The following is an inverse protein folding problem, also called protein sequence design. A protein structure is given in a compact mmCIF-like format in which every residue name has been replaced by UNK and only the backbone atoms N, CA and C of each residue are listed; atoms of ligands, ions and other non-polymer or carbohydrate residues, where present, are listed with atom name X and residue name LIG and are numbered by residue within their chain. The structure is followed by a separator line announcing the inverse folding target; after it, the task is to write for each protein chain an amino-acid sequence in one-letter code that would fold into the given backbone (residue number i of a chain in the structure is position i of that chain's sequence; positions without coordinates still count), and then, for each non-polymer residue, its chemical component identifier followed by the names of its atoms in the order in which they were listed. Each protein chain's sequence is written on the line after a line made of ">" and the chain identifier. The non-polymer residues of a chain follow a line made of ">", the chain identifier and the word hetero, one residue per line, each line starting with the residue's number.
data_IF_496073329876
#
_entry.id   IF_496073329876
#
_cell.length_a   1.000
_cell.length_b   1.000
_cell.length_c   1.000
_cell.angle_alpha   90.00
_cell.angle_beta   90.00
_cell.angle_gamma   90.00
#
_symmetry.space_group_name_H-M   'P 1'
#
loop_
_entity.id
_entity.type
_entity.pdbx_description
1 polymer ?
#
# COMPACT_ATOMS: atom_id res chain seq x y z
N UNK A 1 -61.63 -10.78 -7.49
CA UNK A 1 -60.79 -10.33 -8.05
C UNK A 1 -59.53 -9.34 -6.72
N UNK A 2 -58.48 -10.54 -6.70
CA UNK A 2 -57.61 -10.06 -5.79
C UNK A 2 -56.39 -9.49 -6.24
N UNK A 3 -55.94 -8.43 -5.50
CA UNK A 3 -54.61 -7.39 -5.74
C UNK A 3 -53.73 -7.75 -5.00
N UNK A 4 -52.39 -8.16 -6.44
CA UNK A 4 -50.93 -8.79 -5.74
C UNK A 4 -50.27 -7.70 -5.49
N UNK A 5 -50.40 -7.44 -4.10
CA UNK A 5 -49.29 -6.49 -3.45
C UNK A 5 -49.12 -6.60 -2.53
N UNK A 6 -48.70 -8.13 -2.09
CA UNK A 6 -47.87 -7.56 -0.68
C UNK A 6 -47.52 -9.34 -0.89
N UNK A 7 -46.21 -9.64 -1.40
CA UNK A 7 -45.50 -10.52 -1.27
C UNK A 7 -44.02 -10.35 -0.08
N UNK A 8 -44.59 -10.75 0.88
CA UNK A 8 -43.15 -10.68 2.36
C UNK A 8 -42.17 -11.01 2.03
N UNK A 9 -41.95 -12.22 1.17
CA UNK A 9 -40.14 -12.64 0.68
C UNK A 9 -39.46 -11.71 -0.27
N UNK A 10 -40.02 -10.63 -0.79
CA UNK A 10 -39.50 -10.07 -1.67
C UNK A 10 -38.27 -8.56 -0.74
N UNK A 11 -38.49 -8.66 0.06
CA UNK A 11 -37.98 -7.69 1.32
C UNK A 11 -37.24 -8.30 1.69
N UNK A 12 -37.70 -9.43 2.57
CA UNK A 12 -36.37 -10.07 2.80
C UNK A 12 -34.80 -10.55 2.32
N UNK A 13 -35.37 -10.71 0.74
CA UNK A 13 -33.93 -11.19 -0.15
C UNK A 13 -33.17 -9.47 -0.64
N UNK A 14 -33.96 -8.86 0.18
CA UNK A 14 -33.44 -7.22 -0.35
C UNK A 14 -32.41 -7.12 0.14
N UNK A 15 -32.29 -7.54 1.72
CA UNK A 15 -31.71 -7.12 2.84
C UNK A 15 -30.33 -8.30 3.39
N UNK A 16 -30.41 -9.48 2.31
CA UNK A 16 -29.36 -10.27 2.58
C UNK A 16 -28.10 -10.20 1.47
N UNK A 17 -28.43 -8.85 0.43
CA UNK A 17 -28.08 -8.80 -0.77
C UNK A 17 -26.53 -8.03 -0.50
N UNK A 18 -26.70 -7.15 0.33
CA UNK A 18 -25.49 -5.69 1.05
C UNK A 18 -24.51 -6.21 1.46
N UNK A 19 -23.94 -7.30 1.38
CA UNK A 19 -23.05 -7.82 2.38
C UNK A 19 -21.72 -7.53 1.69
N UNK A 20 -21.07 -7.11 0.58
CA UNK A 20 -19.60 -7.70 0.20
C UNK A 20 -18.92 -6.59 -0.39
N UNK A 21 -18.39 -5.79 0.50
CA UNK A 21 -17.91 -4.45 0.65
C UNK A 21 -15.83 -4.98 0.60
N UNK A 22 -15.55 -4.60 -0.22
CA UNK A 22 -13.99 -4.03 -0.56
C UNK A 22 -13.71 -2.73 0.18
N UNK A 23 -13.07 -2.39 1.29
CA UNK A 23 -12.23 -1.73 1.56
C UNK A 23 -11.27 -1.60 0.80
N UNK A 24 -11.03 -0.87 -0.36
CA UNK A 24 -9.42 -0.79 -1.05
C UNK A 24 -8.65 0.16 -0.50
N UNK A 25 -8.00 -0.72 0.05
CA UNK A 25 -6.61 0.02 0.56
C UNK A 25 -5.51 -0.36 -0.29
N UNK A 26 -5.49 0.69 -0.96
CA UNK A 26 -4.71 0.36 -2.42
C UNK A 26 -3.37 0.25 -2.30
N UNK A 27 -3.25 0.48 -1.09
CA UNK A 27 -1.29 0.13 -0.58
C UNK A 27 -1.11 -0.54 0.58
N UNK A 28 -1.71 -2.06 0.80
CA UNK A 28 -1.26 -3.08 1.44
C UNK A 28 0.27 -3.38 1.62
N UNK A 29 0.25 -3.85 0.01
CA UNK A 29 1.38 -4.58 -0.26
C UNK A 29 2.47 -3.69 -1.34
N UNK A 30 3.05 -2.84 -0.68
CA UNK A 30 4.09 -1.71 -1.87
C UNK A 30 5.15 -2.45 -1.18
N UNK A 31 5.98 -2.55 -2.33
CA UNK A 31 7.36 -3.44 -2.53
C UNK A 31 8.23 -1.70 -2.93
N UNK A 32 8.78 -1.44 -1.54
CA UNK A 32 9.84 -0.24 -1.96
C UNK A 32 10.89 -0.75 -1.06
N UNK A 33 11.93 -0.95 -2.26
CA UNK A 33 13.30 -1.42 -1.99
C UNK A 33 13.83 -0.32 -1.35
N UNK A 34 15.30 -0.29 -0.71
CA UNK A 34 15.99 0.99 0.07
C UNK A 34 15.33 1.68 0.83
N UNK A 35 14.14 0.90 2.02
CA UNK A 35 13.64 2.22 2.63
C UNK A 35 14.17 2.49 4.24
N UNK A 36 15.55 1.09 4.46
CA UNK A 36 16.29 1.02 5.58
C UNK A 36 17.97 2.04 5.05
N UNK A 37 18.23 1.97 3.73
CA UNK A 37 19.57 2.29 3.41
C UNK A 37 20.02 3.76 4.16
N UNK A 38 21.13 4.01 4.31
CA UNK A 38 21.81 4.49 4.90
C UNK A 38 21.91 6.59 4.06
N UNK A 39 21.52 6.93 4.41
CA UNK A 39 21.24 8.75 3.87
C UNK A 39 21.63 9.53 4.72
N UNK A 40 22.61 11.09 4.35
CA UNK A 40 23.09 11.77 5.17
C UNK A 40 21.54 12.36 5.91
N UNK A 41 22.09 12.86 7.49
CA UNK A 41 20.81 13.61 8.10
C UNK A 41 20.44 15.12 7.72
N UNK A 42 19.64 15.67 8.04
CA UNK A 42 18.94 16.67 7.13
C UNK A 42 18.68 16.91 5.31
N UNK A 43 18.80 15.17 5.04
CA UNK A 43 18.09 15.32 3.82
C UNK A 43 16.54 15.69 3.19
N UNK A 44 16.16 16.61 3.04
CA UNK A 44 14.80 16.53 2.73
C UNK A 44 14.55 15.99 1.42
N UNK A 45 13.51 15.24 0.73
CA UNK A 45 12.97 14.72 -0.32
C UNK A 45 11.58 15.15 -0.70
N UNK A 46 11.13 15.25 -2.21
CA UNK A 46 10.09 15.79 -2.43
C UNK A 46 9.80 14.48 -3.38
N UNK A 47 8.00 13.94 -3.79
CA UNK A 47 8.39 13.03 -4.86
C UNK A 47 7.29 13.34 -5.32
N UNK A 48 6.70 13.06 -7.00
CA UNK A 48 5.85 13.27 -7.24
C UNK A 48 5.53 11.76 -8.32
N UNK A 49 4.48 10.59 -7.82
CA UNK A 49 4.80 9.71 -8.71
C UNK A 49 3.35 9.33 -9.77
N UNK A 50 2.85 8.82 -10.72
CA UNK A 50 1.99 8.35 -11.38
C UNK A 50 2.02 6.87 -11.32
N UNK A 51 0.62 6.13 -10.86
CA UNK A 51 0.50 5.07 -10.85
C UNK A 51 -0.61 4.46 -11.57
N UNK A 52 -0.11 3.63 -12.98
CA UNK A 52 -1.59 3.00 -13.60
C UNK A 52 -1.52 1.85 -12.73
N UNK A 53 -3.09 1.00 -12.19
CA UNK A 53 -2.84 -0.10 -11.97
C UNK A 53 -4.71 -0.81 -12.57
N UNK A 54 -4.20 -1.84 -12.84
CA UNK A 54 -5.53 -2.97 -13.41
C UNK A 54 -5.52 -4.03 -13.12
N UNK A 55 -6.95 -4.63 -12.73
CA UNK A 55 -6.78 -6.54 -12.49
C UNK A 55 -8.31 -6.62 -11.38
N UNK A 56 -8.08 -7.71 -11.33
CA UNK A 56 -9.12 -8.59 -10.38
C UNK A 56 -9.15 -8.01 -9.05
N UNK A 57 -10.19 -8.05 -8.55
CA UNK A 57 -10.02 -8.23 -6.96
C UNK A 57 -10.32 -9.94 -6.89
N UNK A 58 -9.84 -10.89 -5.92
CA UNK A 58 -10.46 -11.94 -6.21
C UNK A 58 -11.32 -11.82 -4.59
N UNK A 59 -12.71 -11.98 -4.51
CA UNK A 59 -13.36 -12.17 -3.53
C UNK A 59 -13.70 -13.53 -2.95
N UNK A 60 -13.99 -13.21 -1.65
CA UNK A 60 -14.14 -14.68 -1.36
C UNK A 60 -15.36 -15.47 -1.68
N UNK A 61 -15.76 -16.72 -1.26
CA UNK A 61 -16.38 -17.79 -2.03
C UNK A 61 -17.73 -17.71 -2.04
N UNK A 62 -18.02 -16.48 -1.01
CA UNK A 62 -19.79 -16.41 -1.07
C UNK A 62 -20.15 -14.97 -0.71
N UNK A 63 -19.41 -14.29 -2.24
CA UNK A 63 -19.13 -12.74 -2.22
C UNK A 63 -20.35 -13.16 -3.41
N UNK A 64 -21.89 -12.17 -3.07
CA UNK A 64 -22.63 -11.67 -4.07
C UNK A 64 -22.02 -10.69 -5.17
N UNK A 65 -20.67 -10.67 -5.18
CA UNK A 65 -20.05 -9.73 -6.08
C UNK A 65 -18.75 -10.67 -6.76
N UNK A 66 -18.74 -10.95 -8.23
CA UNK A 66 -17.87 -11.83 -9.09
C UNK A 66 -17.67 -10.94 -9.83
N UNK A 67 -16.43 -11.30 -10.83
CA UNK A 67 -15.55 -10.66 -11.64
C UNK A 67 -15.65 -9.13 -11.94
N UNK A 68 -15.56 -8.85 -10.25
CA UNK A 68 -14.60 -7.30 -10.02
C UNK A 68 -13.03 -6.71 -10.38
N UNK A 69 -13.29 -6.06 -11.72
CA UNK A 69 -11.83 -5.58 -11.86
C UNK A 69 -12.37 -4.57 -12.00
N UNK A 70 -11.09 -3.55 -11.44
CA UNK A 70 -10.66 -2.09 -10.91
C UNK A 70 -9.38 -1.86 -11.90
N UNK A 71 -9.64 -0.77 -12.64
CA UNK A 71 -8.51 0.26 -13.08
C UNK A 71 -8.54 1.37 -12.31
N UNK A 72 -7.20 2.54 -11.99
CA UNK A 72 -6.87 3.33 -11.18
C UNK A 72 -5.81 3.77 -11.53
N UNK A 73 -5.65 4.87 -11.97
CA UNK A 73 -5.08 6.19 -11.90
C UNK A 73 -4.58 6.65 -10.78
N UNK A 74 -3.59 6.61 -10.25
CA UNK A 74 -3.18 7.89 -9.05
C UNK A 74 -2.01 8.49 -8.95
N UNK A 75 -2.30 9.82 -8.85
CA UNK A 75 -1.44 10.78 -8.54
C UNK A 75 -0.87 10.76 -7.03
N UNK A 76 0.30 10.50 -6.89
CA UNK A 76 0.57 11.19 -5.25
C UNK A 76 1.95 11.75 -5.19
N UNK A 77 1.53 12.55 -4.11
CA UNK A 77 3.20 13.78 -3.76
C UNK A 77 3.41 12.66 -2.04
N UNK A 78 4.44 13.10 -2.36
CA UNK A 78 5.20 12.67 -1.36
C UNK A 78 6.01 13.20 -0.60
N UNK A 79 6.74 13.64 0.32
CA UNK A 79 7.67 14.09 1.06
C UNK A 79 8.37 13.30 2.30
N UNK A 80 9.85 13.31 2.22
CA UNK A 80 10.90 12.20 3.45
C UNK A 80 11.55 13.70 3.95
N UNK A 81 11.67 13.56 4.94
CA UNK A 81 12.66 14.13 5.83
C UNK A 81 13.79 12.89 6.70
N UNK A 82 15.02 13.52 6.95
CA UNK A 82 15.73 12.58 7.80
C UNK A 82 16.41 13.64 8.53
N UNK A 83 16.72 12.93 10.29
CA UNK A 83 17.12 13.74 11.13
C UNK A 83 17.70 12.81 12.33
N UNK A 84 18.45 13.42 13.20
CA UNK A 84 19.25 12.54 14.14
C UNK A 84 18.36 12.25 15.25
N UNK A 85 17.85 11.12 16.03
CA UNK A 85 17.32 10.86 17.26
C UNK A 85 17.80 9.96 18.05
N UNK A 86 18.06 10.36 18.80
CA UNK A 86 19.23 10.17 19.92
C UNK A 86 20.81 9.45 19.41
N UNK A 87 21.19 10.26 18.39
CA UNK A 87 22.35 9.90 17.77
C UNK A 87 22.34 8.69 17.20
N UNK A 88 20.93 8.46 16.51
CA UNK A 88 20.55 7.42 15.11
C UNK A 88 19.64 8.10 14.11
N UNK A 89 19.45 7.79 12.70
CA UNK A 89 19.01 8.49 11.80
C UNK A 89 17.32 8.36 11.37
N UNK A 90 17.07 9.33 12.18
CA UNK A 90 15.53 8.97 12.04
C UNK A 90 14.93 9.59 10.64
N UNK A 91 13.82 9.01 10.07
CA UNK A 91 13.21 8.98 8.91
C UNK A 91 11.52 9.47 9.30
N UNK A 92 11.15 10.45 8.80
CA UNK A 92 9.80 10.76 8.22
C UNK A 92 9.48 10.68 7.17
N UNK A 93 8.21 9.93 6.63
CA UNK A 93 8.07 10.00 4.93
C UNK A 93 6.15 10.20 5.49
N UNK A 94 5.83 11.23 4.39
CA UNK A 94 4.58 11.77 4.35
C UNK A 94 3.72 11.33 2.84
N UNK A 95 2.83 10.84 2.50
CA UNK A 95 2.22 10.88 1.03
C UNK A 95 0.48 10.72 1.44
N UNK A 96 0.36 11.70 0.07
CA UNK A 96 -1.36 11.59 -0.26
C UNK A 96 -1.49 11.44 -1.60
N UNK A 97 -2.15 10.04 -1.57
CA UNK A 97 -2.49 10.14 -3.67
C UNK A 97 -4.16 10.65 -3.48
N UNK A 98 -4.03 10.95 -4.89
CA UNK A 98 -5.31 10.98 -5.37
C UNK A 98 -5.22 10.13 -6.65
N UNK A 99 -6.98 9.45 -6.48
CA UNK A 99 -7.39 8.54 -7.45
C UNK A 99 -8.31 8.72 -8.58
N UNK A 100 -8.01 8.41 -9.16
CA UNK A 100 -9.63 7.91 -10.83
C UNK A 100 -9.58 6.67 -10.49
N UNK A 101 -10.66 6.09 -10.27
CA UNK A 101 -11.25 4.36 -10.02
C UNK A 101 -12.03 4.03 -11.23
N UNK A 102 -11.98 3.19 -11.88
CA UNK A 102 -13.19 2.55 -12.80
C UNK A 102 -12.86 1.30 -12.29
N UNK A 103 -14.74 0.56 -12.20
CA UNK A 103 -14.38 -0.63 -11.49
C UNK A 103 -15.95 -1.28 -12.15
N UNK A 104 -16.01 -2.85 -12.68
CA UNK A 104 -17.14 -3.23 -13.24
C UNK A 104 -17.06 -4.93 -12.53
N UNK A 105 -18.21 -5.14 -12.14
CA UNK A 105 -18.52 -6.31 -11.31
C UNK A 105 -19.76 -6.50 -11.91
N UNK A 106 -19.74 -7.95 -11.38
CA UNK A 106 -21.66 -8.21 -11.55
C UNK A 106 -22.25 -8.50 -10.50
N UNK A 107 -22.33 -8.29 -9.81
CA UNK A 107 -23.74 -8.13 -8.84
C UNK A 107 -24.68 -9.06 -8.85
N UNK A 108 -24.80 -10.05 -8.05
CA UNK A 108 -26.61 -10.95 -8.50
C UNK A 108 -27.22 -10.93 -9.81
N UNK A 109 -26.20 -11.43 -10.63
CA UNK A 109 -26.41 -11.61 -12.11
C UNK A 109 -26.43 -10.20 -12.76
N UNK A 110 -26.32 -9.47 -12.15
CA UNK A 110 -26.06 -8.36 -13.24
C UNK A 110 -25.00 -7.65 -13.24
N UNK A 111 -24.74 -6.75 -14.34
CA UNK A 111 -23.23 -6.40 -14.90
C UNK A 111 -23.60 -4.99 -14.60
N UNK A 112 -22.55 -4.09 -13.43
CA UNK A 112 -22.66 -3.19 -13.05
C UNK A 112 -21.14 -2.52 -13.33
N UNK A 113 -21.22 -1.11 -13.58
CA UNK A 113 -19.95 0.06 -13.58
C UNK A 113 -19.89 0.89 -12.54
N UNK A 114 -19.21 1.04 -11.64
CA UNK A 114 -18.73 2.28 -10.70
C UNK A 114 -17.60 2.97 -10.96
N UNK A 115 -17.28 4.25 -11.03
CA UNK A 115 -16.22 5.69 -10.83
C UNK A 115 -16.26 6.16 -9.89
N UNK A 116 -15.01 6.69 -9.13
CA UNK A 116 -14.75 7.19 -7.84
C UNK A 116 -13.49 7.69 -8.21
N UNK A 117 -13.54 9.39 -8.03
CA UNK A 117 -12.22 9.93 -7.60
C UNK A 117 -12.31 10.69 -6.96
N UNK A 118 -10.93 11.31 -6.11
CA UNK A 118 -11.10 11.62 -5.15
C UNK A 118 -9.34 11.20 -4.50
N UNK A 119 -9.12 11.79 -2.94
CA UNK A 119 -8.28 11.66 -2.04
C UNK A 119 -8.50 10.28 -1.80
N UNK A 120 -7.16 9.60 -1.67
CA UNK A 120 -7.04 8.61 -0.89
C UNK A 120 -6.58 8.94 0.77
N UNK A 121 -6.31 7.67 1.56
CA UNK A 121 -5.82 7.74 2.57
C UNK A 121 -4.36 8.20 2.77
N UNK A 122 -3.97 9.13 3.94
CA UNK A 122 -2.71 9.50 4.04
C UNK A 122 -2.05 8.62 4.58
N UNK A 123 -0.75 8.83 4.28
CA UNK A 123 0.58 7.87 4.75
C UNK A 123 1.80 8.49 5.26
N UNK A 124 1.87 8.32 6.68
CA UNK A 124 2.82 8.92 7.69
C UNK A 124 3.98 7.28 8.10
N UNK A 125 4.96 7.35 7.93
CA UNK A 125 6.17 6.86 7.87
C UNK A 125 6.86 7.38 9.06
N UNK A 126 7.45 6.50 10.21
CA UNK A 126 8.23 6.71 11.11
C UNK A 126 9.29 6.00 11.13
N UNK A 127 10.32 6.09 11.10
CA UNK A 127 11.16 4.73 11.30
C UNK A 127 12.76 5.43 11.96
N UNK A 128 13.25 4.33 12.34
CA UNK A 128 15.02 4.66 12.85
C UNK A 128 15.61 3.75 12.37
N UNK A 129 17.00 4.12 12.21
CA UNK A 129 17.73 2.97 12.22
C UNK A 129 18.67 2.48 13.24
N UNK A 130 18.65 1.54 13.70
CA UNK A 130 18.65 1.34 15.19
C UNK A 130 20.84 0.80 15.30
N UNK A 131 21.45 -0.40 14.10
CA UNK A 131 22.39 -0.80 13.98
C UNK A 131 22.96 0.23 12.37
N UNK A 132 24.53 0.02 12.25
CA UNK A 132 25.00 -0.37 10.79
C UNK A 132 24.71 1.37 10.13
N UNK A 133 24.05 2.48 10.82
CA UNK A 133 23.28 3.60 10.15
C UNK A 133 23.96 4.97 11.16
N UNK A 134 25.24 5.23 10.87
CA UNK A 134 25.65 6.27 12.12
C UNK A 134 24.75 7.78 11.46
N UNK A 135 24.48 8.45 12.06
CA UNK A 135 24.33 10.04 11.80
C UNK A 135 25.62 10.74 10.81
N UNK A 136 25.50 10.83 9.75
CA UNK A 136 26.35 11.49 8.66
C UNK A 136 25.76 12.73 8.30
N UNK A 137 26.76 13.97 8.08
CA UNK A 137 26.40 14.84 7.50
C UNK A 137 26.81 14.56 5.79
N UNK A 138 26.28 15.36 5.17
CA UNK A 138 26.57 15.02 3.61
C UNK A 138 28.12 14.76 3.05
N UNK A 139 28.71 15.16 3.34
CA UNK A 139 30.60 15.43 3.51
C UNK A 139 30.95 14.12 4.28
N UNK A 140 30.73 13.62 5.38
CA UNK A 140 31.01 12.41 5.94
C UNK A 140 30.66 11.17 4.69
N UNK A 141 29.10 11.46 4.16
CA UNK A 141 28.28 10.48 3.71
C UNK A 141 29.08 9.66 2.61
N UNK A 142 30.02 10.85 1.89
CA UNK A 142 30.15 10.42 0.74
C UNK A 142 31.41 8.97 1.27
N UNK A 143 32.03 9.31 2.17
CA UNK A 143 33.11 8.48 2.51
C UNK A 143 33.29 7.10 3.07
N UNK A 144 31.50 7.12 3.64
CA UNK A 144 30.94 5.88 4.20
C UNK A 144 30.37 4.91 3.44
N UNK A 145 30.76 3.70 3.89
CA UNK A 145 30.48 2.25 3.07
C UNK A 145 29.61 1.63 4.37
N UNK A 146 28.38 1.52 3.58
CA UNK A 146 27.03 1.06 4.45
C UNK A 146 27.51 -0.80 4.18
N UNK A 147 27.06 -1.57 5.41
CA UNK A 147 27.03 -2.99 5.38
C UNK A 147 25.66 -3.33 5.67
N UNK A 148 25.83 -3.54 6.99
CA UNK A 148 24.55 -4.56 7.15
C UNK A 148 23.58 -3.17 8.43
N UNK A 149 22.44 -2.92 7.92
CA UNK A 149 21.45 -1.79 8.55
C UNK A 149 20.23 -2.54 9.29
N UNK A 150 20.13 -2.34 10.86
CA UNK A 150 19.09 -2.85 10.92
C UNK A 150 17.80 -1.80 11.36
N UNK A 151 16.98 -1.68 10.76
CA UNK A 151 15.91 -0.34 11.09
C UNK A 151 14.32 -0.69 11.60
N UNK A 152 14.07 0.02 12.38
CA UNK A 152 12.52 -0.24 12.78
C UNK A 152 11.77 1.04 12.54
N UNK A 153 10.28 0.98 11.91
CA UNK A 153 9.20 1.70 11.95
C UNK A 153 7.90 1.39 12.06
N UNK A 154 7.10 2.51 11.96
CA UNK A 154 5.84 2.46 12.37
C UNK A 154 5.41 3.38 11.06
N UNK A 155 3.87 2.66 10.10
CA UNK A 155 3.59 3.28 9.04
C UNK A 155 2.10 3.68 9.61
N UNK A 156 1.54 4.41 9.54
CA UNK A 156 0.05 5.11 9.74
C UNK A 156 -0.50 5.13 8.34
N UNK A 157 -1.68 4.65 8.37
CA UNK A 157 -2.85 4.73 7.60
C UNK A 157 -4.04 5.61 8.16
N UNK A 158 -3.55 7.16 7.61
CA UNK A 158 -5.00 8.11 8.15
C UNK A 158 -5.62 8.41 7.30
N UNK A 159 -6.94 7.80 7.93
CA UNK A 159 -8.84 7.90 7.26
C UNK A 159 -8.42 8.92 6.87
N UNK A 160 -8.01 9.93 6.19
CA UNK A 160 -8.73 11.24 5.73
C UNK A 160 -9.02 11.26 3.90
N UNK A 161 -9.01 10.26 3.26
CA UNK A 161 -9.72 10.25 2.07
C UNK A 161 -11.13 9.62 1.78
N UNK A 162 -11.56 9.83 0.77
CA UNK A 162 -13.34 10.22 0.11
C UNK A 162 -13.86 9.01 0.23
N UNK A 163 -14.71 8.90 1.63
CA UNK A 163 -15.80 7.88 2.05
C UNK A 163 -17.30 8.32 1.81
N UNK A 164 -18.43 6.97 1.11
CA UNK A 164 -19.23 7.30 1.53
C UNK A 164 -19.92 5.91 1.93
N UNK A 165 -20.91 6.13 2.93
CA UNK A 165 -20.88 5.07 3.66
C UNK A 165 -22.13 4.36 3.26
N UNK A 166 -22.73 4.78 1.81
CA UNK A 166 -23.55 4.60 1.20
C UNK A 166 -22.99 3.41 -0.22
N UNK A 167 -22.13 3.42 0.00
CA UNK A 167 -21.34 3.38 -1.60
C UNK A 167 -20.00 1.78 -1.26
N UNK A 168 -20.42 0.79 -2.25
CA UNK A 168 -19.76 -0.29 -2.05
C UNK A 168 -18.22 0.22 -1.99
N UNK A 169 -17.72 0.67 -3.07
CA UNK A 169 -16.30 1.03 -3.37
C UNK A 169 -16.14 2.30 -3.03
N UNK A 170 -15.26 3.01 -2.13
CA UNK A 170 -14.43 3.87 -1.51
C UNK A 170 -12.82 4.04 -2.14
N UNK A 171 -12.62 5.25 -1.87
CA UNK A 171 -11.01 5.58 -1.89
C UNK A 171 -10.40 5.34 -0.70
N UNK A 172 -11.25 6.18 0.33
CA UNK A 172 -10.78 6.28 2.16
C UNK A 172 -11.19 4.95 2.51
N UNK A 173 -10.15 4.17 3.35
CA UNK A 173 -11.17 3.32 4.11
C UNK A 173 -11.63 3.16 5.15
N UNK A 174 -12.21 5.24 5.65
CA UNK A 174 -12.74 5.37 6.80
C UNK A 174 -12.12 5.03 8.48
N UNK A 175 -10.72 4.47 8.53
CA UNK A 175 -10.08 3.63 10.00
C UNK A 175 -8.55 3.82 9.78
N UNK A 176 -8.25 3.83 11.17
CA UNK A 176 -6.80 3.93 11.10
C UNK A 176 -6.33 3.00 10.90
N UNK A 177 -5.07 2.81 10.51
CA UNK A 177 -4.05 1.31 10.43
C UNK A 177 -2.85 1.82 10.75
N UNK A 178 -2.06 0.93 11.46
CA UNK A 178 -0.93 0.92 11.86
C UNK A 178 -0.27 -0.50 11.70
N UNK A 179 1.11 -0.02 11.25
CA UNK A 179 1.98 -0.89 10.82
C UNK A 179 3.28 -0.70 11.44
N UNK A 180 3.81 -1.49 12.70
CA UNK A 180 5.09 -1.65 12.77
C UNK A 180 5.81 -2.62 12.08
N UNK A 181 7.00 -2.29 11.54
CA UNK A 181 8.02 -3.15 10.68
C UNK A 181 9.19 -2.80 10.70
N UNK A 182 10.03 -4.26 11.19
CA UNK A 182 11.45 -4.28 11.43
C UNK A 182 11.98 -4.65 9.80
N UNK A 183 13.14 -4.11 9.37
CA UNK A 183 14.00 -4.39 8.49
C UNK A 183 15.47 -4.63 8.36
N UNK A 184 15.80 -5.13 7.75
CA UNK A 184 17.40 -5.50 7.61
C UNK A 184 17.62 -5.55 5.96
N UNK A 185 18.51 -4.64 5.86
CA UNK A 185 19.47 -4.28 4.45
C UNK A 185 20.90 -4.68 4.62
N UNK A 186 21.45 -5.36 3.80
CA UNK A 186 23.05 -5.41 4.03
C UNK A 186 23.64 -5.80 2.57
N UNK A 187 24.45 -4.62 2.26
CA UNK A 187 25.45 -4.30 1.11
C UNK A 187 26.30 -5.06 1.17
N UNK A 188 26.75 -5.31 0.11
CA UNK A 188 28.16 -6.25 -0.44
C UNK A 188 28.54 -5.89 -2.20
N UNK A 189 29.13 -5.38 -1.59
CA UNK A 189 29.46 -4.28 -2.97
C UNK A 189 28.55 -3.48 -4.15
N UNK A 190 28.68 -4.01 -4.75
CA UNK A 190 27.18 -3.22 -6.05
C UNK A 190 25.71 -3.64 -5.39
N UNK A 191 25.92 -4.93 -5.02
CA UNK A 191 24.56 -5.67 -4.56
C UNK A 191 23.83 -5.52 -2.81
N UNK A 192 22.82 -4.99 -2.62
CA UNK A 192 21.92 -4.92 -1.69
C UNK A 192 20.47 -6.06 -1.39
N UNK A 193 20.74 -6.62 -0.34
CA UNK A 193 19.88 -7.72 -0.13
C UNK A 193 19.03 -6.94 1.16
N UNK A 194 17.65 -7.19 0.87
CA UNK A 194 16.79 -6.44 1.89
C UNK A 194 15.98 -7.53 2.61
N UNK A 195 15.55 -7.51 3.47
CA UNK A 195 13.98 -8.07 3.95
C UNK A 195 13.41 -7.32 5.11
N UNK A 196 12.07 -7.02 5.00
CA UNK A 196 10.80 -6.47 5.88
C UNK A 196 9.93 -7.04 6.28
N UNK A 197 9.45 -7.03 7.35
CA UNK A 197 8.40 -7.77 8.08
C UNK A 197 7.66 -6.97 9.22
N UNK A 198 6.83 -6.99 8.91
CA UNK A 198 5.46 -5.88 9.89
C UNK A 198 4.01 -6.61 9.69
N UNK A 199 3.91 -5.87 10.64
CA UNK A 199 1.82 -6.09 11.08
C UNK A 199 1.03 -5.16 11.04
N UNK A 200 -0.09 -5.28 10.30
CA UNK A 200 -1.13 -4.60 10.02
C UNK A 200 -2.25 -4.52 11.36
N UNK A 201 -2.02 -3.59 11.86
CA UNK A 201 -3.45 -3.59 12.61
C UNK A 201 -4.18 -2.44 12.23
N UNK A 202 -6.05 -2.66 12.30
CA UNK A 202 -7.00 -1.81 11.76
C UNK A 202 -7.90 -1.61 13.15
N UNK A 203 -8.36 -0.02 13.03
CA UNK A 203 -9.53 0.17 14.23
C UNK A 203 -10.66 -0.06 13.48
N UNK A 204 -11.88 -0.02 13.74
CA UNK A 204 -13.14 -0.65 12.80
C UNK A 204 -13.82 0.41 12.20
N UNK A 205 -14.29 0.39 11.07
CA UNK A 205 -15.15 1.28 10.42
C UNK A 205 -16.89 0.98 10.64
N UNK A 206 -17.33 2.09 12.01
CA UNK A 206 -18.49 1.64 11.88
C UNK A 206 -19.40 2.51 10.95
N UNK A 207 -19.39 2.85 10.09
CA UNK A 207 -20.18 3.02 9.61
C UNK A 207 -20.10 2.99 7.45
N UNK A 208 -19.53 1.67 7.54
CA UNK A 208 -19.09 0.27 6.69
C UNK A 208 -20.84 0.19 5.83
N UNK A 209 -21.07 0.85 4.72
CA UNK A 209 -22.29 0.42 4.09
C UNK A 209 -23.44 0.16 4.76
N UNK A 210 -24.35 1.38 5.15
CA UNK A 210 -25.26 1.65 5.55
C UNK A 210 -25.36 0.90 7.20
N UNK A 211 -24.29 2.12 7.85
CA UNK A 211 -23.97 1.90 9.14
C UNK A 211 -23.78 0.37 9.46
N UNK A 212 -22.85 -0.68 8.85
CA UNK A 212 -22.40 -1.82 9.53
C UNK A 212 -21.09 -1.41 9.70
N UNK A 213 -20.56 -2.07 10.96
CA UNK A 213 -19.47 -2.54 11.33
C UNK A 213 -18.45 -3.35 10.57
N UNK A 214 -17.28 -2.79 9.89
CA UNK A 214 -16.52 -3.53 9.76
C UNK A 214 -15.18 -3.74 10.77
N UNK A 215 -14.80 -4.91 10.67
CA UNK A 215 -13.26 -4.75 11.64
C UNK A 215 -12.31 -5.93 10.93
N UNK A 216 -11.26 -5.37 11.01
CA UNK A 216 -10.41 -6.53 10.29
C UNK A 216 -8.84 -7.17 11.28
N UNK A 217 -8.42 -8.51 11.78
CA UNK A 217 -7.88 -9.33 11.71
C UNK A 217 -6.32 -8.88 11.27
N UNK A 218 -4.99 -9.11 12.46
CA UNK A 218 -3.89 -8.64 12.07
C UNK A 218 -3.33 -9.16 10.44
N UNK A 219 -2.92 -8.43 9.82
CA UNK A 219 -2.42 -8.38 8.55
C UNK A 219 -0.88 -8.62 8.52
N UNK A 220 -0.33 -9.85 8.20
CA UNK A 220 1.32 -9.99 7.99
C UNK A 220 1.82 -9.24 6.85
N UNK A 221 2.85 -8.94 6.77
CA UNK A 221 3.38 -8.32 5.59
C UNK A 221 4.85 -8.75 5.57
N UNK A 222 5.66 -9.40 4.10
CA UNK A 222 6.88 -9.63 4.41
C UNK A 222 7.25 -9.07 2.84
N UNK A 223 8.56 -8.43 3.20
CA UNK A 223 8.74 -8.14 1.38
C UNK A 223 10.68 -8.73 1.57
N UNK A 224 10.98 -8.73 0.30
CA UNK A 224 12.39 -8.98 -0.48
C UNK A 224 13.23 -8.39 -1.05
N UNK A 225 14.21 -8.37 -0.99
CA UNK A 225 14.93 -7.02 -2.52
C UNK A 225 16.24 -7.34 -2.46
N UNK A 226 16.20 -7.61 -3.98
CA UNK A 226 17.77 -7.56 -4.30
C UNK A 226 18.23 -6.40 -5.11
N UNK A 227 19.22 -5.99 -4.87
CA UNK A 227 19.28 -4.45 -5.72
C UNK A 227 20.70 -4.90 -6.12
N UNK A 228 21.11 -4.04 -7.29
CA UNK A 228 22.15 -4.19 -8.04
C UNK A 228 22.50 -2.51 -8.53
N UNK A 229 23.23 -1.99 -7.74
CA UNK A 229 23.73 -0.79 -7.75
C UNK A 229 25.09 -0.27 -9.37
N UNK A 230 24.37 0.49 -10.32
CA UNK A 230 25.61 0.53 -11.16
C UNK A 230 26.43 1.56 -11.07
N UNK A 231 27.09 2.39 -11.98
CA UNK A 231 27.87 3.68 -12.01
C UNK A 231 26.93 4.72 -11.76
N UNK A 232 27.34 5.62 -11.20
CA UNK A 232 26.21 7.14 -11.23
C UNK A 232 24.98 7.03 -10.29
N UNK A 233 25.10 6.28 -9.40
CA UNK A 233 23.97 6.28 -8.77
C UNK A 233 22.59 5.26 -9.13
N UNK A 234 22.81 4.88 -10.26
CA UNK A 234 21.40 4.01 -10.73
C UNK A 234 21.63 2.65 -10.19
N UNK A 235 20.16 2.32 -10.16
CA UNK A 235 19.90 0.66 -9.46
C UNK A 235 18.63 0.32 -10.58
N UNK A 236 19.03 -1.21 -10.26
CA UNK A 236 17.64 -1.87 -10.39
C UNK A 236 17.32 -2.78 -9.73
N UNK A 237 16.50 -3.16 -8.96
CA UNK A 237 16.17 -4.30 -8.38
C UNK A 237 15.18 -4.98 -8.14
N UNK A 238 15.15 -6.56 -8.25
CA UNK A 238 13.81 -7.50 -7.78
C UNK A 238 13.30 -7.41 -6.53
N UNK A 239 11.84 -7.41 -6.96
CA UNK A 239 11.01 -7.07 -5.22
C UNK A 239 10.07 -8.40 -5.32
N UNK A 240 9.76 -9.18 -4.29
CA UNK A 240 9.03 -9.83 -3.56
C UNK A 240 8.15 -9.51 -2.53
N UNK A 241 7.04 -9.70 -2.55
CA UNK A 241 6.45 -9.17 -1.36
C UNK A 241 5.29 -10.88 -1.09
N UNK A 242 4.69 -10.96 0.29
CA UNK A 242 3.97 -12.11 1.08
C UNK A 242 3.12 -10.91 1.98
N UNK A 243 1.87 -11.54 1.98
CA UNK A 243 0.75 -10.78 2.50
C UNK A 243 -0.36 -12.18 3.18
N UNK A 244 -0.38 -12.26 4.49
CA UNK A 244 -0.98 -13.22 4.87
C UNK A 244 -2.34 -12.93 6.51
N UNK A 245 -2.84 -13.31 6.36
CA UNK A 245 -3.83 -13.09 7.44
C UNK A 245 -5.39 -12.11 7.16
N UNK A 246 -5.47 -11.22 7.98
CA UNK A 246 -6.36 -9.92 7.66
C UNK A 246 -7.94 -10.13 7.28
N UNK A 247 -8.44 -11.33 7.59
CA UNK A 247 -9.87 -11.92 7.50
C UNK A 247 -10.53 -9.95 8.02
N UNK A 248 -11.48 -10.19 7.09
CA UNK A 248 -12.52 -9.09 7.65
C UNK A 248 -14.01 -9.91 8.43
N UNK A 249 -14.48 -8.85 9.50
CA UNK A 249 -15.28 -9.12 9.95
C UNK A 249 -16.64 -8.33 10.08
N UNK A 250 -17.46 -8.77 9.53
CA UNK A 250 -18.99 -7.69 9.37
C UNK A 250 -19.99 -7.85 10.37
N UNK A 251 -20.19 -6.96 10.98
CA UNK A 251 -21.40 -7.07 12.50
C UNK A 251 -21.02 -8.56 13.04
N UNK A 252 -19.17 -8.83 13.44
CA UNK A 252 -19.10 -9.32 14.20
C UNK A 252 -19.38 -11.25 13.66
N UNK A 253 -19.54 -10.96 11.93
CA UNK A 253 -19.36 -12.30 11.35
C UNK A 253 -18.36 -12.50 10.34
N UNK A 254 -17.35 -13.45 10.46
CA UNK A 254 -16.25 -14.03 9.95
C UNK A 254 -16.80 -13.95 8.33
N UNK A 255 -15.59 -13.71 7.40
CA UNK A 255 -16.29 -13.18 6.17
C UNK A 255 -14.86 -14.41 5.45
N UNK A 256 -14.57 -15.00 5.94
CA UNK A 256 -13.59 -16.40 5.28
C UNK A 256 -12.76 -15.55 3.74
N UNK A 257 -12.28 -14.10 4.20
CA UNK A 257 -11.76 -13.83 3.15
C UNK A 257 -10.25 -13.13 3.81
N UNK A 258 -9.44 -13.77 4.57
CA UNK A 258 -8.27 -14.27 4.81
C UNK A 258 -7.61 -14.11 3.22
N UNK A 259 -5.94 -13.32 3.51
CA UNK A 259 -5.16 -12.77 2.53
C UNK A 259 -4.25 -13.94 2.54
N UNK A 260 -3.81 -14.06 1.79
CA UNK A 260 -2.36 -15.21 1.18
C UNK A 260 -2.00 -14.96 0.18
N UNK A 261 -0.96 -13.85 0.01
CA UNK A 261 -0.76 -13.16 -1.31
C UNK A 261 0.42 -12.73 -1.86
N UNK A 262 0.64 -13.66 -2.71
CA UNK A 262 2.06 -13.06 -3.69
C UNK A 262 2.52 -11.96 -4.38
N UNK A 263 3.74 -11.62 -4.47
CA UNK A 263 3.56 -10.05 -5.26
C UNK A 263 5.23 -10.34 -5.52
N UNK A 264 5.02 -9.77 -7.22
CA UNK A 264 7.21 -9.68 -7.61
C UNK A 264 6.68 -8.35 -8.34
N UNK A 265 7.76 -7.94 -8.13
CA UNK A 265 7.83 -6.85 -8.92
C UNK A 265 9.53 -6.09 -9.39
N UNK A 266 9.87 -5.16 -10.31
CA UNK A 266 11.36 -4.55 -10.42
C UNK A 266 11.51 -3.27 -10.22
N UNK A 267 11.95 -2.81 -9.94
CA UNK A 267 12.26 -1.25 -10.21
C UNK A 267 13.54 -1.01 -10.78
N UNK A 268 13.34 0.46 -11.51
CA UNK A 268 14.29 0.84 -12.04
C UNK A 268 14.52 2.47 -11.91
N UNK A 269 15.94 3.21 -10.92
CA UNK A 269 15.76 4.39 -10.64
C UNK A 269 16.96 4.70 -11.27
N UNK A 270 17.16 5.91 -11.71
CA UNK A 270 18.20 6.99 -12.31
C UNK A 270 18.01 8.28 -12.20
N UNK A 271 19.72 8.71 -11.48
CA UNK A 271 19.82 10.09 -11.40
C UNK A 271 19.46 11.14 -13.24
N UNK A 272 18.81 11.92 -12.63
CA UNK A 272 18.43 12.80 -14.14
C UNK A 272 18.47 14.58 -13.80
N UNK A 273 19.55 15.24 -15.34
CA UNK A 273 19.80 16.57 -14.88
C UNK A 273 21.26 16.88 -13.86
N UNK A 274 20.68 15.95 -12.38
CA UNK A 274 21.85 16.45 -11.42
C UNK A 274 21.17 15.33 -11.00
N UNK A 275 22.15 15.09 -9.10
CA UNK A 275 22.61 14.25 -8.12
C UNK A 275 21.31 14.73 -7.52
N UNK A 276 20.77 15.81 -7.25
CA UNK A 276 19.55 16.11 -6.62
C UNK A 276 18.17 15.70 -7.27
N UNK A 277 18.41 14.69 -8.39
CA UNK A 277 17.05 14.24 -9.11
C UNK A 277 17.15 13.09 -9.52
N UNK A 278 16.26 12.64 -9.03
CA UNK A 278 15.78 11.03 -9.85
C UNK A 278 14.83 10.90 -10.37
N UNK A 279 14.38 9.64 -11.39
CA UNK A 279 13.26 9.23 -11.78
C UNK A 279 13.40 8.02 -11.33
N UNK A 280 12.63 7.03 -10.86
CA UNK A 280 11.90 6.03 -10.60
C UNK A 280 10.54 4.98 -11.43
N UNK A 281 11.44 3.89 -11.72
CA UNK A 281 10.29 3.60 -12.69
C UNK A 281 9.79 1.70 -11.87
N UNK A 282 8.60 1.49 -11.88
CA UNK A 282 8.08 0.31 -10.90
C UNK A 282 7.32 -0.48 -11.72
N UNK A 283 7.25 -1.94 -11.65
CA UNK A 283 6.45 -2.78 -12.12
C UNK A 283 5.98 -3.80 -11.46
N UNK A 284 5.02 -3.82 -10.38
CA UNK A 284 4.78 -4.64 -9.43
C UNK A 284 3.41 -5.71 -10.05
N UNK A 285 3.33 -6.74 -9.63
CA UNK A 285 2.23 -7.99 -10.35
C UNK A 285 1.75 -8.90 -9.18
N UNK A 286 0.69 -9.28 -8.97
CA UNK A 286 0.25 -10.27 -8.42
C UNK A 286 0.84 -11.99 -9.10
N UNK A 287 1.00 -12.43 -8.18
CA UNK A 287 1.58 -13.70 -8.91
C UNK A 287 0.48 -15.21 -8.41
N UNK A 288 -0.29 -14.92 -7.02
CA UNK A 288 -1.07 -15.78 -6.83
C UNK A 288 -1.59 -15.13 -5.29
N UNK A 289 -2.57 -15.38 -5.64
CA UNK A 289 -3.75 -14.13 -4.37
C UNK A 289 -4.97 -14.80 -4.23
N UNK A 290 -4.92 -15.13 -3.05
CA UNK A 290 -5.89 -15.84 -2.57
C UNK A 290 -7.39 -14.90 -2.13
N UNK A 291 -7.18 -13.77 -1.62
CA UNK A 291 -8.60 -12.96 -1.11
C UNK A 291 -8.04 -11.64 -1.66
N UNK A 292 -8.66 -10.60 -2.24
CA UNK A 292 -8.36 -9.15 -2.37
C UNK A 292 -7.50 -9.29 -3.21
N UNK A 293 -6.83 -7.82 -3.66
CA UNK A 293 -6.45 -6.92 -4.86
C UNK A 293 -5.18 -7.82 -5.84
N UNK A 294 -6.01 -8.40 -6.97
CA UNK A 294 -4.88 -9.31 -8.30
C UNK A 294 -4.45 -8.05 -9.31
N UNK A 295 -3.67 -7.17 -8.86
CA UNK A 295 -3.60 -6.40 -9.91
C UNK A 295 -2.22 -6.40 -10.77
N UNK A 296 -1.51 -5.60 -11.80
CA UNK A 296 -0.46 -5.04 -12.04
C UNK A 296 -0.60 -3.62 -11.71
N UNK A 297 0.43 -2.96 -11.06
CA UNK A 297 0.86 -1.52 -11.33
C UNK A 297 1.77 -1.44 -11.55
N UNK A 298 1.49 -0.14 -12.69
CA UNK A 298 3.24 0.58 -13.41
C UNK A 298 3.43 2.22 -12.53
N UNK A 299 4.29 2.55 -12.22
CA UNK A 299 4.74 3.68 -11.65
C UNK A 299 5.77 3.63 -11.91
N UNK A 300 5.41 5.65 -12.39
CA UNK A 300 6.92 6.55 -12.73
C UNK A 300 6.81 7.85 -11.57
N UNK A 301 7.96 7.68 -11.14
CA UNK A 301 7.97 8.78 -10.53
C UNK A 301 9.50 9.83 -10.20
N UNK A 302 9.20 10.82 -10.23
CA UNK A 302 10.52 12.14 -9.54
C UNK A 302 10.50 12.21 -8.27
N UNK A 303 11.55 12.41 -8.22
CA UNK A 303 12.26 13.01 -6.76
C UNK A 303 13.14 13.90 -7.09
N UNK A 304 13.05 15.11 -5.87
CA UNK A 304 13.70 15.87 -5.85
C UNK A 304 14.10 16.17 -4.66
N UNK A 305 15.68 16.25 -4.52
CA UNK A 305 16.35 16.21 -2.81
C UNK A 305 17.11 17.29 -2.80
N UNK A 306 17.41 17.73 -1.18
CA UNK A 306 17.97 18.85 -0.90
C UNK A 306 18.18 18.96 0.23
N UNK A 307 18.99 19.78 1.37
CA UNK A 307 19.57 19.80 2.69
C UNK A 307 19.30 21.18 2.92
#
# INVERSE_FOLDING_TARGET
>A
MNNPKDCPMLKTAFFSICAVCFSFSVFAQELEPRSYSVVPVGLHAAQLSYTFSGGDVVSGLNSPVQNLNINASIISLGYVQTFSLFKKLGRIAVGVPYAFLNGTARVVGMDTAASRNGFGDGRIKLGVNLIGSPVLEPKDFQKFQEHTVLGVSVVFSVPIGQYFSDKLINIGSNRWGFKPEIGVSHREGRLFYEGYAGVWFFTENNQYFNKSTLSQKALFSFQAHVDYTFKHGKYVALNGGFASGGETILNGMDRFDDQENWRIGTTFSTPVFNRHQSVKFMINTGVATRAGQNYTAITLAYQYNWF
#
